data_IF_144268378893
#
_entry.id   IF_144268378893
#
_cell.length_a   1.000
_cell.length_b   1.000
_cell.length_c   1.000
_cell.angle_alpha   90.00
_cell.angle_beta   90.00
_cell.angle_gamma   90.00
#
_symmetry.space_group_name_H-M   'P 1'
#
loop_
_entity.id
_entity.type
_entity.pdbx_description
1 polymer ?
#
# COMPACT_ATOMS: atom_id res chain seq x y z
N UNK A 1 -24.03 2.07 -1.77
CA UNK A 1 -22.88 1.77 -0.54
C UNK A 1 -22.51 3.27 -0.60
N UNK A 2 -22.82 4.04 0.77
CA UNK A 2 -21.80 5.37 0.28
C UNK A 2 -20.03 4.88 1.34
N UNK A 3 -19.21 5.56 0.38
CA UNK A 3 -18.24 5.27 0.69
C UNK A 3 -16.92 7.10 1.15
N UNK A 4 -16.88 7.09 2.24
CA UNK A 4 -16.65 8.36 2.87
C UNK A 4 -15.14 8.22 3.05
N UNK A 5 -14.78 9.33 2.65
CA UNK A 5 -13.14 9.84 2.36
C UNK A 5 -12.60 10.54 3.83
N UNK A 6 -11.92 10.23 4.82
CA UNK A 6 -11.75 11.37 5.90
C UNK A 6 -10.12 12.18 5.41
N UNK A 7 -10.22 12.89 5.57
CA UNK A 7 -9.01 13.92 5.52
C UNK A 7 -8.98 14.94 4.11
N UNK A 8 -8.45 15.62 3.91
CA UNK A 8 -8.61 16.80 3.00
C UNK A 8 -6.82 16.89 2.48
N UNK A 9 -6.27 16.33 2.36
CA UNK A 9 -4.79 16.02 1.73
C UNK A 9 -4.63 15.41 0.51
N UNK A 10 -3.90 15.48 -0.49
CA UNK A 10 -3.58 15.34 -2.06
C UNK A 10 -4.01 14.08 -1.94
N UNK A 11 -3.94 12.96 -0.98
CA UNK A 11 -4.59 11.67 -1.37
C UNK A 11 -5.97 11.42 -1.19
N UNK A 12 -6.98 12.32 -0.19
CA UNK A 12 -8.03 12.54 0.04
C UNK A 12 -8.57 12.89 -1.34
N UNK A 13 -8.12 13.93 -2.04
CA UNK A 13 -8.81 14.82 -3.33
C UNK A 13 -8.22 13.79 -4.26
N UNK A 14 -7.26 13.13 -4.83
CA UNK A 14 -7.72 12.34 -5.77
C UNK A 14 -8.67 10.91 -5.59
N UNK A 15 -8.60 10.32 -4.42
CA UNK A 15 -9.80 9.42 -4.41
C UNK A 15 -11.28 9.86 -4.29
N UNK A 16 -11.39 11.01 -4.25
CA UNK A 16 -12.85 11.98 -4.56
C UNK A 16 -12.56 12.21 -5.58
N UNK A 17 -12.00 12.37 -7.08
CA UNK A 17 -11.61 12.94 -7.95
C UNK A 17 -11.29 11.82 -9.17
N UNK A 18 -10.77 10.49 -8.96
CA UNK A 18 -10.28 9.78 -9.71
C UNK A 18 -10.38 8.53 -9.34
N UNK A 19 -11.15 8.29 -8.55
CA UNK A 19 -11.46 6.63 -8.23
C UNK A 19 -12.39 5.93 -9.27
N UNK A 20 -12.44 4.36 -9.42
CA UNK A 20 -12.62 3.63 -9.93
C UNK A 20 -13.79 3.01 -9.80
N UNK A 21 -14.68 3.15 -8.69
CA UNK A 21 -15.69 2.69 -7.84
C UNK A 21 -16.97 2.70 -8.76
N UNK A 22 -17.76 2.00 -9.40
CA UNK A 22 -19.18 1.99 -9.93
C UNK A 22 -20.03 3.01 -9.13
N UNK A 23 -20.34 3.84 -9.99
CA UNK A 23 -21.41 5.26 -9.56
C UNK A 23 -22.55 4.10 -9.23
N UNK A 24 -22.75 3.22 -9.95
CA UNK A 24 -24.78 2.68 -9.53
C UNK A 24 -24.39 2.09 -7.91
N UNK A 25 -23.41 1.79 -7.74
CA UNK A 25 -22.97 0.81 -6.50
C UNK A 25 -22.35 1.61 -5.53
N UNK A 26 -21.89 2.53 -5.24
CA UNK A 26 -21.16 3.35 -4.67
C UNK A 26 -20.82 4.47 -5.02
N UNK A 27 -21.33 5.77 -3.85
CA UNK A 27 -21.24 6.59 -3.79
C UNK A 27 -20.40 7.53 -2.86
N UNK A 28 -18.93 8.15 -3.90
CA UNK A 28 -18.06 7.86 -2.82
C UNK A 28 -18.25 9.87 -2.63
N UNK A 29 -18.14 10.05 -1.61
CA UNK A 29 -18.39 11.40 -0.63
C UNK A 29 -17.58 11.97 0.19
N UNK A 30 -17.10 12.96 0.47
CA UNK A 30 -15.86 13.72 1.66
C UNK A 30 -16.65 13.41 2.71
N UNK A 31 -15.82 13.41 3.97
CA UNK A 31 -16.71 12.97 5.59
C UNK A 31 -17.21 14.15 5.94
N UNK A 32 -16.99 15.40 5.25
CA UNK A 32 -17.37 16.71 5.81
C UNK A 32 -18.72 17.02 5.26
N UNK A 33 -18.95 16.16 4.30
CA UNK A 33 -20.12 16.35 3.28
C UNK A 33 -21.56 16.00 4.21
N UNK A 34 -22.41 17.40 3.87
CA UNK A 34 -23.42 17.48 4.51
C UNK A 34 -24.81 16.61 4.09
N UNK A 35 -24.22 16.07 2.93
CA UNK A 35 -25.38 14.96 2.46
C UNK A 35 -25.03 13.42 2.98
N UNK A 36 -24.10 13.38 3.78
CA UNK A 36 -23.71 12.33 5.00
C UNK A 36 -24.68 11.54 5.35
N UNK A 37 -25.55 10.76 5.86
CA UNK A 37 -26.50 9.90 6.78
C UNK A 37 -25.55 9.13 7.87
N UNK A 38 -26.31 8.73 8.95
CA UNK A 38 -25.64 7.94 9.75
C UNK A 38 -25.96 6.57 9.48
N UNK A 39 -25.76 5.63 8.17
CA UNK A 39 -26.13 4.46 7.41
C UNK A 39 -25.14 4.06 7.37
N UNK A 40 -24.54 2.28 7.51
CA UNK A 40 -23.57 1.95 7.33
C UNK A 40 -22.87 1.96 5.58
N UNK A 41 -21.49 2.03 6.04
CA UNK A 41 -20.57 2.83 4.92
C UNK A 41 -19.79 2.18 5.11
N UNK A 42 -18.33 2.66 3.97
CA UNK A 42 -17.22 2.00 4.16
C UNK A 42 -16.28 3.41 4.38
N UNK A 43 -15.64 3.57 5.35
CA UNK A 43 -14.92 4.58 5.87
C UNK A 43 -13.37 4.29 5.38
N UNK A 44 -12.45 5.40 4.31
CA UNK A 44 -11.21 5.38 3.97
C UNK A 44 -10.77 6.49 4.85
N UNK A 45 -10.02 6.50 5.13
CA UNK A 45 -8.98 7.36 6.03
C UNK A 45 -7.51 7.42 5.61
N UNK A 46 -7.48 8.62 5.40
CA UNK A 46 -6.32 9.17 3.70
C UNK A 46 -6.02 10.70 4.65
N UNK A 47 -5.78 11.02 5.75
CA UNK A 47 -5.91 12.05 6.86
C UNK A 47 -4.79 11.79 7.68
N UNK A 48 -4.51 13.06 7.91
CA UNK A 48 -3.28 13.44 9.00
C UNK A 48 -3.48 12.63 11.18
N UNK A 49 -4.89 12.00 10.82
CA UNK A 49 -5.82 11.63 12.07
C UNK A 49 -6.30 12.61 13.13
N UNK A 50 -6.76 13.68 12.35
CA UNK A 50 -7.21 14.58 13.14
C UNK A 50 -9.04 14.03 13.03
N UNK A 51 -9.53 13.99 12.10
CA UNK A 51 -10.54 13.30 12.01
C UNK A 51 -10.97 11.60 12.21
N UNK A 52 -9.83 11.13 12.97
CA UNK A 52 -9.73 9.85 13.10
C UNK A 52 -10.82 9.08 14.11
N UNK A 53 -10.69 10.12 15.25
CA UNK A 53 -11.15 9.79 16.60
C UNK A 53 -12.97 9.65 16.02
N UNK A 54 -13.40 10.58 15.17
CA UNK A 54 -14.80 10.89 15.32
C UNK A 54 -15.40 9.64 14.17
N UNK A 55 -14.19 9.51 13.13
CA UNK A 55 -14.82 8.16 12.26
C UNK A 55 -14.90 7.01 12.90
N UNK A 56 -13.29 6.64 13.90
CA UNK A 56 -13.87 5.93 14.70
C UNK A 56 -15.12 5.51 15.44
N UNK A 57 -15.61 6.27 15.55
CA UNK A 57 -17.19 6.65 16.61
C UNK A 57 -18.23 5.91 15.63
N UNK A 58 -18.09 6.92 14.72
CA UNK A 58 -19.50 6.69 13.78
C UNK A 58 -18.57 5.01 12.98
N UNK A 59 -17.83 4.43 13.31
CA UNK A 59 -17.21 2.98 12.19
C UNK A 59 -18.23 2.18 13.45
N UNK A 60 -18.31 2.49 14.98
CA UNK A 60 -18.95 1.75 15.63
C UNK A 60 -20.12 1.80 16.13
N UNK A 61 -20.74 2.65 15.57
CA UNK A 61 -22.17 3.49 15.62
C UNK A 61 -22.72 2.63 14.79
N UNK A 62 -22.41 2.23 13.42
CA UNK A 62 -23.20 1.81 12.34
C UNK A 62 -22.33 0.87 11.82
N UNK A 63 -21.75 0.33 12.52
CA UNK A 63 -20.96 -0.67 12.06
C UNK A 63 -20.11 -1.00 10.88
N UNK A 64 -19.76 0.22 10.51
CA UNK A 64 -19.03 0.64 9.37
C UNK A 64 -17.53 -0.04 9.11
N UNK A 65 -16.80 -1.04 8.21
CA UNK A 65 -15.96 -1.05 7.69
C UNK A 65 -15.02 0.47 8.14
N UNK A 66 -13.56 0.47 8.81
CA UNK A 66 -12.84 1.37 8.29
C UNK A 66 -11.66 0.75 7.17
N UNK A 67 -11.20 1.70 6.34
CA UNK A 67 -10.05 1.48 5.43
C UNK A 67 -8.52 2.16 5.91
N UNK A 68 -7.81 2.36 6.43
CA UNK A 68 -7.01 3.35 7.07
C UNK A 68 -5.34 2.84 6.39
N UNK A 69 -5.40 4.24 5.81
CA UNK A 69 -4.20 4.02 4.49
C UNK A 69 -2.82 5.18 5.50
N UNK A 70 -3.14 5.69 6.01
CA UNK A 70 -2.06 5.90 6.84
C UNK A 70 -1.27 5.34 8.03
N UNK A 71 0.26 5.16 8.48
CA UNK A 71 0.60 4.94 9.08
C UNK A 71 1.26 5.41 10.26
N UNK A 72 1.26 4.51 11.66
CA UNK A 72 1.50 4.66 12.41
C UNK A 72 0.19 5.32 13.42
N UNK A 73 -1.18 5.10 12.87
CA UNK A 73 -2.40 5.80 13.76
C UNK A 73 -2.47 4.84 14.71
N UNK A 74 -3.04 5.55 15.46
CA UNK A 74 -3.78 4.38 16.70
C UNK A 74 -4.61 3.03 16.53
N UNK A 75 -5.60 2.73 15.25
CA UNK A 75 -5.82 1.55 14.53
C UNK A 75 -4.52 0.67 14.81
N UNK A 76 -3.29 1.16 14.65
CA UNK A 76 -2.68 0.13 14.18
C UNK A 76 -2.69 -1.19 15.22
N UNK A 77 -3.01 -0.40 16.70
CA UNK A 77 -3.12 -1.04 18.18
C UNK A 77 -4.72 -0.96 18.67
N UNK A 78 -3.99 -2.15 19.79
CA UNK A 78 -6.19 -2.29 19.91
C UNK A 78 -6.76 -3.43 19.17
N UNK A 79 -8.00 -3.74 20.15
CA UNK A 79 -9.11 -4.22 19.70
C UNK A 79 -10.13 -3.58 19.17
N UNK A 80 -10.78 -3.95 18.32
CA UNK A 80 -12.02 -2.72 17.63
C UNK A 80 -13.09 -3.80 17.31
N UNK A 81 -14.13 -3.20 17.87
CA UNK A 81 -15.40 -3.91 18.00
C UNK A 81 -16.25 -3.81 16.20
N UNK A 82 -15.46 -3.01 15.31
CA UNK A 82 -15.72 -3.34 14.27
C UNK A 82 -14.58 -3.71 13.11
N UNK A 83 -14.56 -3.47 11.88
CA UNK A 83 -13.67 -3.85 11.04
C UNK A 83 -12.71 -3.05 10.51
N UNK A 84 -11.33 -3.16 10.89
CA UNK A 84 -10.24 -2.35 10.19
C UNK A 84 -9.38 -3.02 9.48
N UNK A 85 -9.27 -2.30 8.33
CA UNK A 85 -8.35 -2.94 7.01
C UNK A 85 -7.19 -2.30 7.32
N UNK A 86 -6.09 -2.73 7.41
CA UNK A 86 -4.92 -1.61 7.49
C UNK A 86 -4.54 -1.60 6.27
N UNK A 87 -3.80 -0.68 5.48
CA UNK A 87 -3.43 -0.90 3.99
C UNK A 87 -2.57 0.42 3.48
N UNK A 88 -1.38 0.95 4.41
CA UNK A 88 -0.85 1.66 4.36
C UNK A 88 0.14 1.82 2.64
N UNK A 89 0.05 1.01 2.19
CA UNK A 89 0.55 0.80 0.84
C UNK A 89 -0.48 0.19 -0.33
N UNK A 90 -1.18 0.75 -1.03
CA UNK A 90 -2.33 0.21 -1.73
C UNK A 90 -2.03 -0.07 -3.54
N UNK A 91 -0.70 0.43 -3.69
CA UNK A 91 -0.22 -0.45 -4.90
C UNK A 91 -0.06 -2.04 -4.93
N UNK A 92 -1.42 -2.57 -5.52
CA UNK A 92 -1.94 -3.80 -5.29
C UNK A 92 -0.72 -4.92 -6.25
N UNK A 93 -0.64 -4.64 -7.18
CA UNK A 93 0.98 -5.21 -7.75
C UNK A 93 1.42 -5.35 -6.80
N UNK A 94 2.84 -4.04 -6.15
CA UNK A 94 3.54 -4.44 -5.42
C UNK A 94 3.07 -5.18 -4.26
N UNK A 95 2.09 -5.48 -3.59
CA UNK A 95 1.56 -5.98 -2.60
C UNK A 95 1.46 -7.67 -2.30
N UNK A 96 1.08 -7.58 -3.59
CA UNK A 96 1.49 -9.42 -4.45
C UNK A 96 2.98 -9.72 -4.47
N UNK A 97 3.73 -9.10 -5.03
CA UNK A 97 5.10 -8.99 -5.39
C UNK A 97 5.48 -9.42 -4.11
N UNK A 98 5.51 -8.41 -3.39
CA UNK A 98 5.83 -8.42 -1.50
C UNK A 98 5.09 -9.90 -0.71
N UNK A 99 4.05 -10.46 -0.80
CA UNK A 99 3.52 -11.19 -0.47
C UNK A 99 4.37 -12.87 -0.82
N UNK A 100 4.04 -12.97 -2.21
CA UNK A 100 4.86 -13.80 -3.06
C UNK A 100 6.44 -13.44 -2.07
N UNK A 101 7.09 -12.86 -2.24
CA UNK A 101 8.56 -13.16 -1.37
C UNK A 101 8.23 -13.04 0.14
N UNK A 102 7.47 -12.86 0.96
CA UNK A 102 7.40 -13.07 2.15
C UNK A 102 6.91 -14.66 2.39
N UNK A 103 6.56 -14.89 1.28
CA UNK A 103 5.98 -16.55 1.87
C UNK A 103 7.20 -17.87 1.40
N UNK A 104 7.65 -17.20 0.07
CA UNK A 104 8.51 -18.29 -0.70
C UNK A 104 10.10 -17.68 -0.34
N UNK A 105 10.28 -16.53 0.12
CA UNK A 105 11.80 -16.20 -0.14
C UNK A 105 12.66 -16.86 0.90
N UNK A 106 12.12 -17.58 1.78
CA UNK A 106 12.85 -18.36 2.39
C UNK A 106 13.44 -19.65 1.95
N UNK A 107 13.01 -20.10 0.66
CA UNK A 107 13.33 -20.99 -0.20
C UNK A 107 14.76 -21.03 -0.73
N UNK A 108 15.00 -19.57 -1.21
CA UNK A 108 16.61 -18.90 -1.48
C UNK A 108 17.52 -19.01 -0.41
N UNK A 109 17.65 -19.45 0.43
CA UNK A 109 18.68 -18.90 1.73
C UNK A 109 19.28 -19.60 1.16
N UNK A 110 20.14 -20.54 0.67
CA UNK A 110 21.57 -20.94 0.25
C UNK A 110 21.60 -20.46 -0.85
N UNK A 111 21.28 -19.45 -1.66
CA UNK A 111 21.58 -18.98 -2.81
C UNK A 111 22.31 -17.72 -2.82
N UNK A 112 23.24 -16.84 -3.52
CA UNK A 112 23.55 -15.60 -3.20
C UNK A 112 22.58 -14.97 -3.71
N UNK A 113 22.15 -14.10 -2.96
CA UNK A 113 21.25 -12.76 -2.79
C UNK A 113 21.74 -11.27 -3.08
N UNK A 114 21.12 -10.25 -3.78
CA UNK A 114 21.36 -8.96 -3.40
C UNK A 114 20.27 -8.31 -4.31
N UNK A 115 20.15 -7.37 -3.25
CA UNK A 115 18.66 -6.23 -3.42
C UNK A 115 19.51 -5.12 -3.68
N UNK A 116 19.06 -4.36 -4.73
CA UNK A 116 18.72 -2.75 -5.20
C UNK A 116 17.98 -2.11 -5.46
N UNK A 117 17.75 -0.89 -4.39
CA UNK A 117 16.64 -0.56 -4.53
C UNK A 117 17.26 1.40 -5.04
N UNK A 118 16.38 1.97 -5.67
CA UNK A 118 16.29 3.56 -6.13
C UNK A 118 15.70 4.11 -5.87
N UNK A 119 15.67 5.24 -5.35
CA UNK A 119 14.37 6.22 -5.33
C UNK A 119 15.24 7.65 -5.74
N UNK A 120 14.38 8.86 -5.84
CA UNK A 120 14.83 10.36 -6.11
C UNK A 120 16.20 10.55 -4.78
N UNK A 121 16.75 11.23 -5.58
CA UNK A 121 18.41 11.49 -4.63
C UNK A 121 18.35 12.21 -3.00
N UNK A 122 16.92 13.01 -3.42
CA UNK A 122 17.13 13.43 -1.58
C UNK A 122 16.37 12.39 -0.45
N UNK A 123 16.15 11.41 -1.03
CA UNK A 123 15.89 9.94 -0.10
C UNK A 123 17.00 9.52 0.79
N UNK A 124 17.15 10.02 1.73
CA UNK A 124 18.80 9.29 2.70
C UNK A 124 18.28 8.42 3.22
N UNK A 125 17.29 7.87 3.67
CA UNK A 125 16.59 6.50 4.59
C UNK A 125 16.19 5.31 2.97
N UNK A 126 16.77 3.95 3.56
CA UNK A 126 16.40 2.57 2.60
C UNK A 126 14.88 2.68 2.30
N UNK A 127 13.61 2.70 1.61
CA UNK A 127 12.56 2.43 2.16
C UNK A 127 12.16 1.41 2.62
N UNK A 128 11.13 1.09 2.89
CA UNK A 128 10.37 0.44 3.78
C UNK A 128 10.35 -1.09 3.21
N UNK A 129 9.59 -0.98 2.26
CA UNK A 129 9.57 -2.16 0.83
C UNK A 129 11.10 -2.66 0.86
N UNK A 130 12.00 -1.95 0.19
CA UNK A 130 13.52 -2.66 0.07
C UNK A 130 13.39 -3.16 1.24
N UNK A 131 13.61 -3.25 2.70
CA UNK A 131 13.71 -3.41 3.81
C UNK A 131 12.91 -4.96 4.05
N UNK A 132 12.06 -4.52 3.44
CA UNK A 132 10.61 -6.10 3.56
C UNK A 132 10.83 -6.99 2.36
N UNK A 133 11.73 -6.64 1.71
CA UNK A 133 12.12 -7.24 0.06
C UNK A 133 13.25 -8.28 1.00
N UNK A 134 14.21 -7.72 1.45
CA UNK A 134 16.04 -7.70 2.21
C UNK A 134 15.61 -9.20 3.06
N UNK A 135 14.71 -8.76 4.73
CA UNK A 135 13.73 -9.19 5.40
C UNK A 135 13.27 -10.77 4.61
N UNK A 136 12.19 -10.89 3.88
CA UNK A 136 11.52 -12.30 3.30
C UNK A 136 12.94 -12.72 2.66
N UNK A 137 13.96 -12.54 2.27
CA UNK A 137 15.02 -12.75 1.38
C UNK A 137 15.97 -12.99 2.38
N UNK A 138 15.84 -13.25 3.63
CA UNK A 138 17.40 -13.03 4.71
C UNK A 138 18.02 -12.04 4.51
N UNK A 139 18.36 -11.21 3.67
CA UNK A 139 19.27 -9.91 3.01
C UNK A 139 19.41 -8.96 4.32
N UNK A 140 20.55 -8.74 4.97
CA UNK A 140 20.37 -7.60 6.35
C UNK A 140 19.88 -6.07 5.08
N UNK A 141 19.05 -5.37 5.89
CA UNK A 141 18.95 -4.00 5.44
C UNK A 141 20.33 -3.10 5.23
N UNK A 142 21.56 -3.51 5.94
CA UNK A 142 22.77 -2.85 5.59
C UNK A 142 23.70 -3.49 4.34
N UNK A 143 23.00 -4.42 3.86
CA UNK A 143 23.98 -4.93 2.55
C UNK A 143 22.72 -4.48 1.13
N UNK A 144 21.86 -3.80 1.16
CA UNK A 144 20.49 -2.87 0.45
C UNK A 144 21.51 -2.09 -0.06
N UNK A 145 21.82 -2.28 -1.65
CA UNK A 145 22.52 -1.48 -2.25
C UNK A 145 21.10 0.17 -2.91
N UNK A 146 21.38 0.95 -2.09
CA UNK A 146 20.49 1.93 -2.44
C UNK A 146 21.34 3.06 -3.89
N UNK A 147 20.76 2.93 -4.66
CA UNK A 147 20.95 3.98 -6.02
C UNK A 147 20.61 5.00 -5.87
N UNK A 148 21.22 6.20 -5.49
CA UNK A 148 21.00 8.07 -5.95
C UNK A 148 21.23 8.60 -6.88
N UNK A 149 22.58 8.22 -7.23
CA UNK A 149 23.53 9.07 -8.56
C UNK A 149 22.61 8.72 -9.67
N UNK A 150 22.05 10.34 -10.35
CA UNK A 150 21.29 10.26 -11.66
C UNK A 150 22.31 9.44 -12.42
N UNK A 151 22.96 9.58 -12.61
CA UNK A 151 23.64 9.19 -13.94
C UNK A 151 23.74 7.42 -13.70
N UNK A 152 23.85 6.94 -12.44
CA UNK A 152 23.83 5.24 -12.48
C UNK A 152 22.46 4.92 -12.37
N UNK A 153 21.83 5.50 -11.98
CA UNK A 153 19.98 6.10 -12.50
C UNK A 153 19.51 5.39 -13.60
N UNK A 154 20.12 6.42 -14.54
CA UNK A 154 19.82 6.48 -15.99
C UNK A 154 20.63 5.14 -16.74
N UNK A 155 22.01 4.84 -16.41
CA UNK A 155 22.58 4.37 -17.00
C UNK A 155 22.40 2.72 -16.52
N UNK A 156 22.88 2.60 -15.31
CA UNK A 156 22.66 1.04 -14.99
C UNK A 156 21.46 0.40 -14.81
N UNK A 157 20.35 1.49 -14.27
CA UNK A 157 18.50 0.52 -13.74
C UNK A 157 17.89 1.30 -14.87
N UNK A 158 18.78 2.36 -15.68
CA UNK A 158 17.76 2.47 -17.07
C UNK A 158 15.99 2.85 -16.80
N UNK A 159 16.36 4.26 -15.70
CA UNK A 159 15.37 5.31 -14.97
C UNK A 159 15.39 6.17 -16.50
N UNK A 160 14.25 6.46 -16.14
CA UNK A 160 13.70 7.57 -17.46
C UNK A 160 13.90 8.74 -16.80
N UNK A 161 14.55 9.85 -18.03
CA UNK A 161 14.76 11.30 -17.11
C UNK A 161 14.39 11.79 -16.57
N UNK A 162 12.74 11.95 -16.92
CA UNK A 162 11.34 12.87 -16.43
C UNK A 162 10.76 11.87 -15.11
N UNK A 163 11.25 10.81 -14.85
CA UNK A 163 11.11 10.08 -14.01
C UNK A 163 12.04 10.23 -12.43
N UNK A 164 12.86 10.64 -12.99
CA UNK A 164 14.76 10.80 -11.94
C UNK A 164 14.09 11.42 -10.63
N UNK A 165 12.61 12.36 -10.75
CA UNK A 165 12.29 13.08 -9.73
C UNK A 165 11.21 12.50 -8.66
N UNK A 166 11.01 11.52 -9.14
CA UNK A 166 9.92 10.82 -8.95
C UNK A 166 9.75 8.92 -9.13
N UNK A 167 10.59 8.01 -8.48
CA UNK A 167 10.38 6.91 -8.92
C UNK A 167 10.15 6.13 -7.57
N UNK A 168 10.25 4.61 -7.73
CA UNK A 168 10.76 3.77 -6.63
C UNK A 168 10.85 2.38 -7.68
N UNK A 169 12.27 1.96 -7.24
CA UNK A 169 12.85 0.87 -8.64
C UNK A 169 13.57 -0.18 -7.47
N UNK A 170 13.27 -1.50 -7.10
CA UNK A 170 13.46 -2.46 -6.67
C UNK A 170 13.95 -3.53 -7.63
N UNK A 171 15.74 -4.40 -7.55
CA UNK A 171 15.99 -5.35 -8.43
C UNK A 171 16.63 -6.37 -7.23
N UNK A 172 16.18 -7.58 -7.38
CA UNK A 172 16.63 -8.97 -6.51
C UNK A 172 17.45 -9.62 -7.72
N UNK A 173 18.58 -9.92 -7.28
CA UNK A 173 18.83 -11.13 -8.16
C UNK A 173 19.70 -12.13 -7.10
N UNK A 174 18.90 -13.52 -7.47
CA UNK A 174 19.35 -14.79 -6.74
C UNK A 174 20.21 -15.76 -7.90
N UNK A 175 21.17 -16.01 -6.80
CA UNK A 175 22.15 -17.01 -7.74
C UNK A 175 22.86 -18.42 -7.29
N UNK A 176 22.89 -19.36 -8.14
CA UNK A 176 23.10 -20.63 -7.36
C UNK A 176 24.63 -20.88 -8.10
N UNK A 177 25.54 -20.34 -8.83
CA UNK A 177 26.45 -20.32 -9.74
C UNK A 177 26.18 -20.93 -10.98
N UNK A 178 25.08 -21.77 -11.60
CA UNK A 178 24.22 -22.27 -12.80
C UNK A 178 23.76 -21.23 -13.15
N UNK A 179 22.89 -20.94 -12.40
CA UNK A 179 21.44 -20.15 -12.59
C UNK A 179 21.59 -18.67 -12.05
N UNK A 180 21.00 -17.88 -12.43
CA UNK A 180 20.92 -16.36 -11.86
C UNK A 180 18.96 -15.96 -12.54
N UNK A 181 18.13 -15.87 -11.52
CA UNK A 181 17.08 -15.06 -11.33
C UNK A 181 17.04 -13.76 -11.08
N UNK A 182 16.70 -12.92 -12.00
CA UNK A 182 15.74 -11.52 -11.66
C UNK A 182 14.76 -11.25 -11.46
N UNK A 183 14.61 -10.62 -10.57
CA UNK A 183 13.13 -9.79 -10.29
C UNK A 183 13.22 -8.29 -10.05
N UNK A 184 12.80 -7.62 -11.03
CA UNK A 184 12.56 -6.02 -11.31
C UNK A 184 11.08 -5.24 -10.57
N UNK A 185 11.34 -4.52 -9.96
CA UNK A 185 9.52 -3.66 -9.71
C UNK A 185 10.17 -2.13 -9.69
N UNK A 186 9.36 -1.55 -10.95
CA UNK A 186 9.62 -0.22 -11.34
C UNK A 186 7.91 0.40 -11.73
N UNK A 187 8.23 1.91 -10.25
CA UNK A 187 6.73 2.14 -10.22
C UNK A 187 7.07 4.03 -10.68
N UNK A 188 6.41 4.28 -11.50
CA UNK A 188 6.54 6.02 -12.35
C UNK A 188 5.73 6.69 -11.97
N UNK A 189 5.86 7.83 -12.36
CA UNK A 189 4.70 9.09 -12.22
C UNK A 189 3.66 8.64 -10.55
N UNK A 190 3.02 9.27 -11.24
CA UNK A 190 1.26 9.72 -9.83
C UNK A 190 1.37 8.38 -9.55
N UNK A 191 1.79 7.64 -8.43
CA UNK A 191 1.47 6.28 -8.02
C UNK A 191 -0.08 6.06 -8.41
N UNK A 192 -0.53 5.12 -8.74
CA UNK A 192 -2.27 4.84 -8.82
C UNK A 192 -2.85 5.01 -7.44
N UNK A 193 -2.71 5.43 -6.60
CA UNK A 193 -2.94 4.71 -5.30
C UNK A 193 -4.87 5.14 -5.12
N UNK A 194 -5.77 5.91 -5.99
CA UNK A 194 -6.95 5.86 -6.20
C UNK A 194 -7.54 4.83 -6.97
N UNK A 195 -6.71 4.12 -7.60
CA UNK A 195 -7.19 3.06 -8.30
C UNK A 195 -7.06 1.69 -7.35
N UNK A 196 -5.66 1.63 -6.68
CA UNK A 196 -5.85 0.51 -5.37
C UNK A 196 -6.70 0.42 -4.29
N UNK A 197 -6.82 2.13 -3.45
CA UNK A 197 -7.88 1.90 -3.23
C UNK A 197 -9.43 1.51 -3.47
N UNK A 198 -10.08 1.90 -4.81
CA UNK A 198 -11.03 1.70 -5.51
C UNK A 198 -11.30 0.06 -5.47
N UNK A 199 -10.15 -0.85 -5.60
CA UNK A 199 -10.20 -1.80 -5.28
C UNK A 199 -10.05 -2.71 -4.20
N UNK A 200 -9.23 -1.67 -3.24
CA UNK A 200 -9.45 -2.32 -1.53
C UNK A 200 -10.76 -2.15 -1.26
N UNK A 201 -11.18 -0.96 -1.67
CA UNK A 201 -12.92 -0.57 -0.90
C UNK A 201 -13.99 -1.64 -1.98
N UNK A 202 -13.84 -1.99 -3.27
CA UNK A 202 -14.71 -3.21 -3.86
C UNK A 202 -14.49 -4.91 -3.42
N UNK A 203 -13.56 -5.11 -2.78
CA UNK A 203 -13.12 -5.91 -1.84
C UNK A 203 -13.78 -6.27 -0.45
N UNK A 204 -13.37 -5.13 0.52
CA UNK A 204 -14.37 -4.85 1.49
C UNK A 204 -15.97 -4.43 0.96
N UNK A 205 -16.57 -4.09 0.48
CA UNK A 205 -17.68 -4.09 -0.14
C UNK A 205 -18.32 -5.91 -0.50
N UNK A 206 -17.82 -6.65 -1.43
CA UNK A 206 -17.99 -7.71 -2.16
C UNK A 206 -17.94 -8.97 -0.46
N UNK A 207 -17.33 -8.54 0.22
CA UNK A 207 -17.00 -9.60 1.56
C UNK A 207 -17.13 -9.47 2.96
N UNK A 208 -18.09 -10.02 4.10
CA UNK A 208 -18.36 -9.85 5.26
C UNK A 208 -17.37 -9.99 5.81
N UNK A 209 -17.07 -8.98 6.32
CA UNK A 209 -15.84 -8.62 7.53
C UNK A 209 -16.63 -8.89 8.92
N UNK A 210 -15.44 -9.73 9.96
CA UNK A 210 -15.61 -10.21 10.89
C UNK A 210 -15.09 -8.79 11.75
N UNK A 211 -15.63 -7.94 13.12
CA UNK A 211 -15.29 -6.81 13.87
C UNK A 211 -13.68 -7.28 14.34
N UNK A 212 -13.02 -7.08 13.55
CA UNK A 212 -11.23 -7.35 13.44
C UNK A 212 -10.58 -6.44 13.07
N UNK A 213 -9.40 -6.59 12.96
CA UNK A 213 -8.32 -5.77 12.24
C UNK A 213 -7.99 -7.04 11.28
N UNK A 214 -7.66 -6.36 10.43
CA UNK A 214 -7.44 -7.40 9.05
C UNK A 214 -6.13 -6.53 8.44
N UNK A 215 -5.11 -7.50 7.97
CA UNK A 215 -3.87 -6.33 7.05
C UNK A 215 -4.42 -6.81 5.43
N UNK A 216 -3.79 -5.89 5.04
CA UNK A 216 -4.01 -5.92 3.24
C UNK A 216 -3.49 -7.18 3.04
N UNK A 217 -2.77 -7.39 3.26
CA UNK A 217 -1.82 -8.67 2.83
C UNK A 217 -2.91 -10.33 2.71
N UNK A 218 -3.84 -10.57 4.18
CA UNK A 218 -4.94 -10.98 4.16
C UNK A 218 -5.93 -11.21 3.05
N UNK A 219 -6.23 -10.27 2.30
CA UNK A 219 -6.99 -10.05 1.21
C UNK A 219 -6.46 -10.46 -0.08
N UNK A 220 -4.74 -10.59 0.47
CA UNK A 220 -4.24 -11.50 -0.91
C UNK A 220 -3.86 -12.62 -0.72
N UNK A 221 -3.91 -13.28 0.08
CA UNK A 221 -4.13 -14.64 0.76
C UNK A 221 -5.03 -15.47 0.26
N UNK A 222 -6.41 -14.62 0.55
CA UNK A 222 -7.70 -15.01 0.38
C UNK A 222 -8.11 -14.77 -1.27
N UNK A 223 -7.10 -14.23 -1.59
CA UNK A 223 -7.54 -14.24 -3.33
C UNK A 223 -8.54 -12.75 -3.50
N UNK A 224 -8.96 -11.86 -2.69
CA UNK A 224 -9.96 -10.81 -2.79
C UNK A 224 -9.00 -9.43 -3.65
N UNK A 225 -7.42 -9.49 -3.83
CA UNK A 225 -6.96 -8.82 -4.77
C UNK A 225 -5.79 -9.25 -5.35
#
# INVERSE_FOLDING_TARGET
>A
MQVLVVGTGKLATELLGSHRLDSATCRVMAWSDPARGDERSIVVHAGSGRELPAAIDFCRATRSPLVELSTGSDLETGAHDFPVVLCPNTNILMLKFMSMLETSGHLFRDCHISVTESHQATKTSVPGTAVGIGRSLGVPAHDIHSVRDPAEQRDALQIPDDQLGRHAFHRIRIEDGACSLQFESRVYGASPYADGVSRIVEAVRQHALEPRRYSIVEFIHNGWL
#
